data_IF_159720259567
#
_entry.id   IF_159720259567
#
_cell.length_a   1.000
_cell.length_b   1.000
_cell.length_c   1.000
_cell.angle_alpha   90.00
_cell.angle_beta   90.00
_cell.angle_gamma   90.00
#
_symmetry.space_group_name_H-M   'P 1'
#
loop_
_entity.id
_entity.type
_entity.pdbx_description
1 polymer ?
#
# COMPACT_ATOMS: atom_id res chain seq x y z
N UNK A 1 -12.72 38.40 -30.57
CA UNK A 1 -13.37 37.74 -29.47
C UNK A 1 -12.90 37.02 -28.42
N UNK A 2 -12.53 37.30 -27.19
CA UNK A 2 -11.97 35.95 -26.42
C UNK A 2 -12.82 35.00 -26.42
N UNK A 3 -11.56 33.57 -26.53
CA UNK A 3 -12.48 32.56 -26.47
C UNK A 3 -12.90 32.29 -25.01
N UNK A 4 -14.42 32.35 -24.30
CA UNK A 4 -13.92 32.15 -22.91
C UNK A 4 -14.41 30.17 -22.98
N UNK A 5 -13.44 29.53 -22.78
CA UNK A 5 -13.72 28.21 -22.69
C UNK A 5 -14.56 27.40 -21.24
N UNK A 6 -15.78 26.88 -21.58
CA UNK A 6 -16.63 26.60 -21.04
C UNK A 6 -15.86 24.97 -20.60
N UNK A 7 -16.55 25.01 -19.13
CA UNK A 7 -15.70 23.10 -18.90
C UNK A 7 -16.65 22.58 -19.78
N UNK A 8 -15.89 21.29 -20.09
CA UNK A 8 -16.14 20.24 -20.81
C UNK A 8 -16.24 18.95 -19.96
N UNK A 9 -17.19 18.00 -20.02
CA UNK A 9 -17.86 17.01 -19.21
C UNK A 9 -16.57 15.74 -20.04
N UNK A 10 -15.98 15.90 -20.79
CA UNK A 10 -14.81 15.03 -21.46
C UNK A 10 -13.90 15.07 -20.61
N UNK A 11 -13.47 15.97 -19.91
CA UNK A 11 -12.30 16.55 -19.69
C UNK A 11 -12.59 15.86 -18.14
N UNK A 12 -13.94 15.04 -17.56
CA UNK A 12 -13.46 14.05 -16.27
C UNK A 12 -13.26 12.79 -16.42
N UNK A 13 -13.06 12.26 -18.54
CA UNK A 13 -12.84 10.54 -18.51
C UNK A 13 -11.04 10.87 -18.51
N UNK A 14 -10.49 11.95 -18.66
CA UNK A 14 -8.93 12.13 -18.78
C UNK A 14 -8.12 11.70 -17.17
N UNK A 15 -6.78 11.30 -16.99
CA UNK A 15 -6.11 11.07 -16.01
C UNK A 15 -5.47 11.82 -16.35
N UNK A 16 -5.10 12.27 -14.57
CA UNK A 16 -3.89 13.27 -13.79
C UNK A 16 -2.56 12.42 -14.43
N UNK A 17 -0.96 13.56 -14.27
CA UNK A 17 -0.04 12.77 -14.23
C UNK A 17 0.71 11.88 -14.00
N UNK A 18 -0.21 11.04 -13.14
CA UNK A 18 0.00 9.66 -13.35
C UNK A 18 -0.67 8.79 -13.20
N UNK A 19 -1.26 8.83 -14.51
CA UNK A 19 -2.39 8.10 -14.57
C UNK A 19 -3.49 7.61 -14.15
N UNK A 20 -4.00 8.43 -12.84
CA UNK A 20 -5.03 8.26 -12.19
C UNK A 20 -6.42 9.41 -12.77
N UNK A 21 -7.23 8.43 -12.98
CA UNK A 21 -8.82 9.02 -13.18
C UNK A 21 -9.25 10.56 -12.72
N UNK A 22 -9.42 11.95 -12.95
CA UNK A 22 -9.71 12.74 -12.77
C UNK A 22 -10.90 12.91 -12.15
N UNK A 23 -11.69 12.16 -12.51
CA UNK A 23 -13.39 12.47 -12.12
C UNK A 23 -13.34 12.01 -10.45
N UNK A 24 -12.23 11.66 -9.58
CA UNK A 24 -12.23 11.33 -8.23
C UNK A 24 -12.03 12.48 -7.69
N UNK A 25 -11.49 13.57 -8.38
CA UNK A 25 -11.79 14.82 -7.46
C UNK A 25 -11.78 16.46 -8.27
N UNK A 26 -11.79 15.71 -9.45
CA UNK A 26 -12.22 16.90 -10.29
C UNK A 26 -13.84 17.17 -10.37
N UNK A 27 -14.66 18.66 -10.28
CA UNK A 27 -16.00 18.79 -10.05
C UNK A 27 -16.42 19.28 -11.35
N UNK A 28 -17.07 20.01 -11.99
CA UNK A 28 -17.79 21.13 -12.31
C UNK A 28 -18.04 22.28 -11.17
N UNK A 29 -17.67 23.32 -11.45
CA UNK A 29 -18.72 24.55 -10.61
C UNK A 29 -19.28 25.08 -10.66
N UNK A 30 -19.95 26.27 -9.92
CA UNK A 30 -21.34 26.92 -10.09
C UNK A 30 -21.85 27.45 -11.36
N UNK A 31 -19.83 28.11 -11.76
CA UNK A 31 -20.49 28.70 -13.42
C UNK A 31 -19.73 27.59 -14.47
N UNK A 32 -20.41 27.85 -15.28
CA UNK A 32 -20.25 27.37 -17.07
C UNK A 32 -19.01 27.13 -16.87
N UNK A 33 -18.09 28.09 -16.70
CA UNK A 33 -16.03 28.06 -17.05
C UNK A 33 -15.32 28.03 -15.56
N UNK A 34 -16.09 27.39 -14.25
CA UNK A 34 -15.19 27.02 -13.50
C UNK A 34 -15.44 25.77 -12.90
N UNK A 35 -14.34 25.21 -12.14
CA UNK A 35 -14.54 23.99 -11.83
C UNK A 35 -14.05 23.83 -9.95
N UNK A 36 -14.01 22.89 -9.67
CA UNK A 36 -14.16 22.64 -8.03
C UNK A 36 -13.09 21.53 -8.30
N UNK A 37 -12.15 21.32 -7.15
CA UNK A 37 -11.65 20.68 -6.65
C UNK A 37 -12.01 20.23 -5.44
N UNK A 38 -12.16 19.04 -5.26
CA UNK A 38 -12.44 17.97 -3.94
C UNK A 38 -11.48 18.27 -2.82
N UNK A 39 -10.30 18.71 -3.37
CA UNK A 39 -8.87 17.92 -2.68
C UNK A 39 -8.32 19.46 -1.86
N UNK A 40 -8.59 20.27 -2.90
CA UNK A 40 -7.67 21.74 -2.33
C UNK A 40 -8.74 22.45 -1.63
N UNK A 41 -10.03 22.62 -0.96
CA UNK A 41 -10.49 23.09 -0.45
C UNK A 41 -10.62 24.42 -1.01
N UNK A 42 -10.40 24.41 -1.96
CA UNK A 42 -10.60 26.18 -2.87
C UNK A 42 -12.03 26.39 -3.69
N UNK A 43 -12.47 26.94 -2.93
CA UNK A 43 -13.84 27.50 -3.99
C UNK A 43 -13.39 28.25 -5.15
N UNK A 44 -14.39 27.39 -6.20
CA UNK A 44 -14.46 27.97 -8.02
C UNK A 44 -13.11 28.33 -8.49
N UNK A 45 -12.06 27.40 -9.45
CA UNK A 45 -11.35 27.48 -9.90
C UNK A 45 -11.59 28.06 -11.18
N UNK A 46 -11.34 28.76 -11.90
CA UNK A 46 -11.65 29.00 -13.34
C UNK A 46 -10.90 28.67 -14.40
N UNK A 47 -11.72 28.23 -15.32
CA UNK A 47 -11.18 27.83 -16.59
C UNK A 47 -11.60 28.15 -17.95
N UNK A 48 -11.98 29.72 -17.44
CA UNK A 48 -12.46 30.44 -19.13
C UNK A 48 -11.53 30.67 -20.00
N UNK A 49 -9.90 31.50 -19.23
CA UNK A 49 -9.01 31.67 -19.76
C UNK A 49 -8.13 30.97 -20.62
N UNK A 50 -7.85 29.61 -20.30
CA UNK A 50 -6.35 28.77 -20.09
C UNK A 50 -7.50 27.06 -20.54
N UNK A 51 -8.64 26.38 -20.09
CA UNK A 51 -9.64 25.61 -20.52
C UNK A 51 -8.94 24.21 -19.48
N UNK A 52 -8.65 23.28 -20.23
CA UNK A 52 -8.00 22.32 -19.45
C UNK A 52 -6.24 22.19 -19.07
N UNK A 53 -5.69 23.19 -19.60
CA UNK A 53 -4.53 23.90 -19.03
C UNK A 53 -4.52 24.39 -17.31
N UNK A 54 -5.39 25.04 -17.25
CA UNK A 54 -5.92 25.15 -16.40
C UNK A 54 -5.74 24.42 -15.27
N UNK A 55 -6.03 23.59 -15.55
CA UNK A 55 -6.81 21.94 -14.53
C UNK A 55 -5.42 21.61 -14.42
N UNK A 56 -4.70 21.15 -15.74
CA UNK A 56 -2.67 20.81 -15.50
C UNK A 56 -2.07 21.97 -14.89
N UNK A 57 -2.37 22.55 -14.62
CA UNK A 57 -1.49 23.59 -13.76
C UNK A 57 -2.00 23.40 -12.36
N UNK A 58 -3.42 23.13 -12.09
CA UNK A 58 -3.95 23.26 -11.02
C UNK A 58 -3.38 21.68 -10.39
N UNK A 59 -3.10 20.81 -10.96
CA UNK A 59 -2.72 19.44 -10.36
C UNK A 59 -0.89 19.31 -9.30
N UNK A 60 -0.32 20.33 -10.47
CA UNK A 60 0.60 20.63 -10.46
C UNK A 60 1.06 21.64 -8.55
N UNK A 61 -0.06 22.19 -8.00
CA UNK A 61 -0.11 23.04 -6.86
C UNK A 61 0.00 21.74 -5.78
N UNK A 62 1.21 22.83 -4.82
CA UNK A 62 1.32 21.99 -3.82
C UNK A 62 0.26 21.61 -3.16
N UNK A 63 -0.63 22.47 -2.72
CA UNK A 63 -1.79 21.93 -1.93
C UNK A 63 -2.84 21.14 -3.09
N UNK A 64 -2.87 20.48 -3.95
CA UNK A 64 -3.63 19.56 -4.58
C UNK A 64 -2.35 18.47 -4.30
N UNK A 65 -0.91 18.48 -4.32
CA UNK A 65 -0.09 17.01 -3.74
C UNK A 65 -0.17 16.85 -2.88
N UNK A 66 -0.57 17.80 -1.42
CA UNK A 66 -0.43 17.67 -0.24
C UNK A 66 -1.89 16.60 -0.22
N UNK A 67 -2.69 16.89 -0.53
CA UNK A 67 -4.11 16.59 -0.56
C UNK A 67 -4.66 15.59 -1.21
N UNK A 68 -4.20 15.05 -2.39
CA UNK A 68 -4.53 14.24 -3.53
C UNK A 68 -4.66 13.19 -2.30
N UNK A 69 -5.33 11.88 -2.48
CA UNK A 69 -5.37 10.70 -1.73
C UNK A 69 -4.22 9.85 -1.98
N UNK A 70 -3.35 10.32 -0.90
CA UNK A 70 -1.58 9.65 -0.91
C UNK A 70 -2.24 8.73 -0.90
N UNK A 71 -1.89 7.11 -1.79
CA UNK A 71 -1.09 6.44 -1.14
C UNK A 71 -0.59 6.35 -0.55
N UNK A 72 -0.94 6.97 0.92
CA UNK A 72 -0.34 7.06 2.20
C UNK A 72 -1.15 5.29 2.60
N UNK A 73 -0.82 4.53 1.69
CA UNK A 73 -0.45 2.79 2.31
C UNK A 73 0.40 3.48 4.23
N UNK A 74 -0.78 4.32 4.86
CA UNK A 74 -0.70 4.22 6.27
C UNK A 74 -0.97 2.70 6.89
N UNK A 75 -0.31 1.69 5.80
CA UNK A 75 -0.24 0.45 7.04
C UNK A 75 0.91 0.96 8.02
N UNK A 76 0.91 1.53 8.63
CA UNK A 76 1.68 1.81 9.54
C UNK A 76 1.60 0.43 11.05
N UNK A 77 2.09 -0.66 10.06
CA UNK A 77 2.43 -1.65 10.89
C UNK A 77 3.46 -1.01 12.25
N UNK A 78 2.84 -0.73 13.30
CA UNK A 78 3.58 -0.16 14.37
C UNK A 78 3.44 -1.39 15.33
N UNK A 79 4.66 -2.00 14.74
CA UNK A 79 5.21 -3.00 15.60
C UNK A 79 6.01 -2.87 16.70
N UNK A 80 4.41 -2.38 18.04
CA UNK A 80 4.99 -2.23 19.41
C UNK A 80 6.47 -3.33 19.46
N UNK A 81 7.44 -2.86 20.31
CA UNK A 81 8.26 -3.59 20.82
C UNK A 81 7.54 -5.02 21.73
N UNK A 82 8.32 -6.12 21.29
CA UNK A 82 8.27 -7.45 22.17
C UNK A 82 8.62 -7.03 23.65
N UNK A 83 7.78 -6.93 24.08
CA UNK A 83 7.94 -7.75 26.11
C UNK A 83 7.23 -8.83 26.26
N UNK A 84 8.70 -9.56 26.03
CA UNK A 84 7.56 -10.67 26.43
C UNK A 84 7.18 -10.83 27.89
N UNK A 85 6.43 -12.36 27.92
CA UNK A 85 6.38 -12.85 29.02
C UNK A 85 6.60 -14.08 29.00
N UNK A 86 7.03 -14.76 30.13
CA UNK A 86 7.49 -16.03 30.66
C UNK A 86 6.10 -16.67 31.11
N UNK A 87 6.15 -17.50 31.08
CA UNK A 87 5.25 -18.75 32.03
C UNK A 87 3.78 -19.31 31.07
N UNK A 88 3.66 -20.36 30.39
CA UNK A 88 2.75 -21.54 30.73
C UNK A 88 0.84 -20.94 30.86
N UNK A 89 0.29 -22.07 29.96
CA UNK A 89 -1.31 -22.84 29.92
C UNK A 89 -1.83 -22.07 28.89
N UNK A 90 -2.63 -23.09 28.40
CA UNK A 90 -3.74 -22.63 27.30
C UNK A 90 -4.26 -21.44 26.32
N UNK A 91 -3.47 -21.72 25.14
CA UNK A 91 -3.92 -22.10 24.26
C UNK A 91 -5.41 -21.42 23.15
N UNK A 92 -4.65 -20.24 23.36
CA UNK A 92 -5.84 -19.66 22.54
C UNK A 92 -5.01 -18.01 21.75
N UNK A 93 -4.06 -18.82 20.51
CA UNK A 93 -3.57 -17.77 19.93
C UNK A 93 -4.41 -16.86 19.15
N UNK A 94 -5.00 -15.66 19.59
CA UNK A 94 -5.96 -14.58 18.77
C UNK A 94 -5.28 -14.15 18.18
N UNK A 95 -5.37 -13.98 16.56
CA UNK A 95 -4.48 -13.51 15.22
C UNK A 95 -5.42 -11.93 15.84
N UNK A 96 -4.77 -10.91 15.49
CA UNK A 96 -5.05 -9.94 16.04
C UNK A 96 -6.24 -9.83 14.24
N UNK A 97 -7.28 -9.21 14.72
CA UNK A 97 -8.65 -8.52 14.05
C UNK A 97 -8.65 -7.24 13.38
N UNK A 98 -7.64 -7.76 12.28
CA UNK A 98 -7.49 -6.35 11.42
C UNK A 98 -8.77 -5.50 11.47
N UNK A 99 -9.07 -4.57 12.38
CA UNK A 99 -10.20 -3.70 12.62
C UNK A 99 -10.49 -2.83 11.21
N UNK A 100 -10.81 -3.23 9.71
CA UNK A 100 -10.90 -1.86 8.62
C UNK A 100 -12.15 -1.21 8.86
N UNK A 101 -11.50 -0.13 8.85
CA UNK A 101 -12.13 1.55 8.80
C UNK A 101 -13.38 1.56 7.71
N UNK A 102 -14.27 1.89 8.10
CA UNK A 102 -15.29 1.84 7.48
C UNK A 102 -15.68 2.84 5.96
N UNK A 103 -15.40 1.93 5.34
CA UNK A 103 -16.38 1.91 3.89
C UNK A 103 -16.38 0.91 2.87
N UNK A 104 -16.99 -0.24 3.36
CA UNK A 104 -16.31 -1.79 3.21
C UNK A 104 -17.35 -1.65 1.35
N UNK A 105 -16.76 -1.18 0.40
CA UNK A 105 -16.45 -2.23 -0.62
C UNK A 105 -16.17 -3.98 -0.06
N UNK A 106 -16.43 -4.83 0.15
CA UNK A 106 -16.12 -6.31 0.30
C UNK A 106 -15.00 -6.07 -0.92
N UNK A 107 -13.52 -5.93 -0.72
CA UNK A 107 -12.49 -6.56 -1.72
C UNK A 107 -12.59 -7.86 -1.27
N UNK A 108 -12.80 -8.39 -2.51
CA UNK A 108 -13.23 -10.00 -2.53
C UNK A 108 -12.09 -10.13 -3.53
N UNK A 109 -10.64 -10.82 -2.49
CA UNK A 109 -9.39 -11.33 -2.71
C UNK A 109 -9.92 -12.44 -3.76
N UNK A 110 -9.16 -12.38 -4.97
CA UNK A 110 -9.26 -13.65 -5.67
C UNK A 110 -8.59 -14.78 -5.06
N UNK A 111 -9.18 -15.43 -5.22
CA UNK A 111 -8.47 -17.14 -5.02
C UNK A 111 -6.61 -17.46 -4.93
N UNK A 112 -6.45 -17.02 -5.99
CA UNK A 112 -4.71 -16.88 -6.22
C UNK A 112 -4.03 -15.49 -5.33
N UNK A 113 -4.56 -14.95 -5.18
CA UNK A 113 -4.38 -13.64 -4.07
C UNK A 113 -4.34 -13.91 -2.74
N UNK A 114 -5.69 -14.93 -2.65
CA UNK A 114 -5.34 -15.22 -1.25
C UNK A 114 -4.13 -16.47 -1.12
N UNK A 115 -3.95 -17.12 -1.64
CA UNK A 115 -2.58 -17.99 -2.04
C UNK A 115 -0.95 -17.18 -1.69
N UNK A 116 -1.57 -16.32 -2.81
CA UNK A 116 -0.22 -15.04 -2.75
C UNK A 116 0.39 -14.35 -1.46
N UNK A 117 -0.81 -13.91 -0.73
CA UNK A 117 -1.03 -13.49 0.28
C UNK A 117 -0.13 -14.62 1.67
N UNK A 118 -0.83 -15.88 1.48
CA UNK A 118 0.08 -16.87 2.28
C UNK A 118 1.62 -17.02 2.37
N UNK A 119 1.43 -17.08 1.10
CA UNK A 119 2.84 -17.05 0.64
C UNK A 119 4.02 -16.12 1.20
N UNK A 120 3.39 -14.83 0.92
CA UNK A 120 4.17 -13.73 1.52
C UNK A 120 4.25 -13.66 3.29
N UNK A 121 3.28 -13.57 3.74
CA UNK A 121 3.27 -13.95 5.28
C UNK A 121 4.29 -14.99 5.86
N UNK A 122 4.22 -15.85 5.27
CA UNK A 122 5.23 -17.15 5.32
C UNK A 122 6.60 -16.68 5.09
N UNK A 123 7.10 -16.30 3.93
CA UNK A 123 8.35 -15.60 3.69
C UNK A 123 8.93 -14.28 4.57
N UNK A 124 8.01 -13.83 5.14
CA UNK A 124 8.50 -12.41 6.31
C UNK A 124 8.76 -13.46 7.28
N UNK A 125 7.43 -14.39 7.98
CA UNK A 125 8.26 -15.33 8.88
C UNK A 125 9.56 -16.12 8.83
N UNK A 126 9.88 -16.57 7.98
CA UNK A 126 10.96 -16.48 7.32
C UNK A 126 12.08 -15.70 7.63
N UNK A 127 12.18 -14.68 6.84
CA UNK A 127 13.14 -13.14 7.40
C UNK A 127 13.51 -12.86 8.67
N UNK A 128 11.95 -12.65 9.72
CA UNK A 128 11.73 -12.19 10.68
C UNK A 128 12.51 -13.38 11.49
N UNK A 129 12.22 -14.73 11.79
CA UNK A 129 13.14 -15.89 12.57
C UNK A 129 14.05 -16.19 12.27
N UNK A 130 14.96 -15.67 11.09
CA UNK A 130 16.09 -15.98 10.82
C UNK A 130 16.10 -18.15 10.39
N UNK A 131 14.98 -18.48 9.98
CA UNK A 131 14.82 -19.58 9.71
C UNK A 131 16.22 -19.98 8.28
N UNK A 132 16.60 -21.44 8.66
CA UNK A 132 17.37 -22.08 7.07
C UNK A 132 16.08 -22.65 6.09
N UNK A 133 16.96 -21.39 4.62
CA UNK A 133 16.54 -21.58 3.62
C UNK A 133 16.76 -22.97 3.64
N UNK A 134 17.61 -24.19 3.59
CA UNK A 134 17.54 -25.46 3.27
C UNK A 134 16.45 -26.48 3.68
N UNK A 135 15.71 -26.34 5.04
CA UNK A 135 15.12 -26.76 5.53
C UNK A 135 13.72 -26.87 5.64
N UNK A 136 13.15 -26.02 4.43
CA UNK A 136 12.03 -25.43 4.54
C UNK A 136 10.92 -26.10 3.13
N UNK A 137 12.07 -26.99 1.28
CA UNK A 137 11.09 -27.38 0.83
C UNK A 137 10.00 -27.96 1.22
N UNK A 138 9.65 -28.81 2.20
CA UNK A 138 9.03 -29.85 2.79
C UNK A 138 7.63 -29.23 3.23
N UNK A 139 7.63 -28.13 4.05
CA UNK A 139 6.55 -27.27 4.47
C UNK A 139 5.26 -27.14 3.53
N UNK A 140 5.55 -26.81 2.69
CA UNK A 140 3.97 -26.94 1.71
C UNK A 140 3.17 -28.51 2.41
N UNK A 141 4.15 -29.85 1.94
CA UNK A 141 3.83 -30.68 2.31
C UNK A 141 3.10 -31.04 3.97
N UNK A 142 3.71 -30.30 4.77
CA UNK A 142 3.42 -30.09 6.15
C UNK A 142 2.00 -29.27 6.25
N UNK A 143 1.90 -28.79 5.43
CA UNK A 143 0.11 -27.84 5.42
C UNK A 143 -0.81 -28.71 4.75
N UNK A 144 -0.46 -29.40 3.54
CA UNK A 144 -1.29 -30.24 3.22
C UNK A 144 -2.25 -31.52 4.07
N UNK A 145 -0.85 -31.97 5.04
CA UNK A 145 -1.38 -32.71 5.73
C UNK A 145 -1.91 -32.81 6.70
N UNK A 146 -1.56 -31.06 7.50
CA UNK A 146 -2.73 -30.36 8.78
C UNK A 146 -3.60 -29.65 8.50
N UNK A 147 -4.13 -29.56 7.26
CA UNK A 147 -4.99 -29.23 6.92
C UNK A 147 -5.67 -29.66 5.55
N UNK A 148 -6.01 -30.64 5.03
CA UNK A 148 -6.55 -31.20 3.78
C UNK A 148 -7.57 -30.63 3.59
N UNK A 149 -8.81 -29.93 4.05
CA UNK A 149 -9.90 -29.20 3.75
C UNK A 149 -9.46 -27.73 3.05
N UNK A 150 -7.96 -27.66 3.19
CA UNK A 150 -8.22 -26.02 3.10
C UNK A 150 -7.48 -26.18 1.38
N UNK A 151 -8.39 -25.38 0.55
CA UNK A 151 -7.91 -25.26 -0.86
C UNK A 151 -6.59 -24.50 -0.81
N UNK A 152 -6.40 -23.29 -0.24
CA UNK A 152 -5.05 -22.66 -0.04
C UNK A 152 -3.87 -23.18 0.56
N UNK A 153 -3.86 -24.02 1.87
CA UNK A 153 -2.86 -25.01 1.79
C UNK A 153 -2.49 -25.95 0.79
N UNK A 154 -3.63 -26.71 0.21
CA UNK A 154 -3.23 -27.24 -1.19
C UNK A 154 -2.44 -26.61 -2.06
N UNK A 155 -2.64 -25.12 -2.78
CA UNK A 155 -2.01 -24.83 -3.03
C UNK A 155 -0.53 -23.86 -2.70
N UNK A 156 -0.32 -24.10 -1.41
CA UNK A 156 0.82 -23.51 -1.29
C UNK A 156 2.08 -24.02 -1.69
N UNK A 157 2.80 -23.20 -2.54
CA UNK A 157 3.97 -24.11 -3.15
C UNK A 157 5.21 -23.34 -2.64
N UNK A 158 5.39 -22.74 -1.59
CA UNK A 158 6.53 -21.87 -1.56
C UNK A 158 7.93 -22.82 -0.92
N UNK A 159 9.13 -22.92 -1.68
CA UNK A 159 9.91 -23.57 -1.12
C UNK A 159 11.44 -22.73 -0.96
N UNK A 160 12.45 -22.84 -1.41
CA UNK A 160 13.53 -22.19 -0.36
C UNK A 160 13.74 -21.06 -1.74
N UNK A 161 13.92 -21.64 -2.92
CA UNK A 161 14.12 -20.60 -3.92
C UNK A 161 12.95 -19.26 -4.26
N UNK A 162 11.69 -19.78 -4.22
CA UNK A 162 10.24 -19.06 -4.35
C UNK A 162 10.47 -17.92 -3.19
N UNK A 163 10.77 -18.24 -2.07
CA UNK A 163 11.07 -17.40 -0.41
C UNK A 163 11.98 -16.81 -1.03
N UNK A 164 13.63 -16.62 -1.02
CA UNK A 164 14.60 -16.28 -1.52
C UNK A 164 14.28 -15.02 -2.57
N UNK A 165 13.22 -15.46 -3.89
CA UNK A 165 13.23 -14.81 -4.83
C UNK A 165 12.22 -13.41 -4.49
N UNK A 166 11.24 -14.09 -3.81
CA UNK A 166 10.08 -13.28 -2.66
C UNK A 166 10.33 -12.34 -2.05
N UNK A 167 11.57 -12.48 -1.22
CA UNK A 167 12.13 -11.79 -0.43
C UNK A 167 12.87 -10.55 -0.55
N UNK A 168 14.15 -11.39 -1.35
CA UNK A 168 14.43 -10.35 -2.24
C UNK A 168 14.73 -9.39 -3.31
N UNK A 169 13.52 -9.76 -4.66
CA UNK A 169 12.85 -9.16 -5.54
C UNK A 169 11.25 -8.53 -5.51
N UNK A 170 10.86 -9.62 -4.66
CA UNK A 170 9.24 -8.48 -4.14
C UNK A 170 9.78 -7.75 -2.68
N UNK A 171 9.05 -8.30 -1.83
CA UNK A 171 9.35 -8.11 -0.09
C UNK A 171 10.45 -6.77 -0.13
N UNK A 172 11.63 -6.71 -0.51
CA UNK A 172 12.71 -6.38 0.29
C UNK A 172 12.70 -4.84 -0.95
N UNK A 173 12.58 -4.63 -2.19
CA UNK A 173 11.97 -3.20 -2.98
C UNK A 173 10.95 -2.86 -1.85
N UNK A 174 10.48 -3.35 -1.79
CA UNK A 174 9.14 -2.68 -1.37
C UNK A 174 9.28 -2.29 -0.09
N UNK A 175 10.14 -2.75 0.78
CA UNK A 175 10.23 -2.05 2.46
C UNK A 175 11.66 -1.11 2.04
N UNK A 176 12.41 -1.27 1.36
CA UNK A 176 13.30 -0.79 0.93
C UNK A 176 13.09 0.85 0.78
N UNK A 177 11.70 1.02 -0.29
CA UNK A 177 11.18 2.10 -0.82
C UNK A 177 10.16 2.86 0.24
N UNK A 178 9.78 1.66 1.37
CA UNK A 178 8.68 2.37 2.18
C UNK A 178 9.44 3.05 3.77
N UNK A 179 10.21 2.10 3.34
CA UNK A 179 11.85 2.74 4.89
C UNK A 179 12.37 4.20 4.21
N UNK A 180 12.80 4.72 3.14
CA UNK A 180 13.40 6.01 2.49
C UNK A 180 12.08 6.73 2.27
N UNK A 181 10.56 6.49 2.21
CA UNK A 181 10.16 7.12 2.24
C UNK A 181 9.67 7.72 4.08
N UNK A 182 9.29 6.64 4.55
CA UNK A 182 9.48 7.25 6.36
C UNK A 182 10.90 8.16 6.43
N UNK A 183 11.85 7.55 6.03
CA UNK A 183 12.84 8.63 6.80
C UNK A 183 12.92 9.79 5.81
N UNK A 184 12.49 10.14 4.37
CA UNK A 184 12.45 11.68 3.96
C UNK A 184 11.28 12.29 4.79
N UNK A 185 10.11 11.64 5.10
CA UNK A 185 9.62 12.28 6.32
C UNK A 185 9.58 12.52 7.60
N UNK A 186 10.46 11.85 7.89
CA UNK A 186 11.09 12.46 9.43
C UNK A 186 12.20 13.25 9.40
N UNK A 187 11.61 14.22 10.48
CA UNK A 187 12.54 15.64 10.78
C UNK A 187 13.72 15.24 10.96
N UNK A 188 14.24 14.27 11.89
CA UNK A 188 15.05 13.39 12.65
C UNK A 188 15.28 12.11 12.25
N UNK A 189 15.98 11.22 12.70
CA UNK A 189 16.25 9.94 12.88
C UNK A 189 17.99 9.95 13.60
N UNK A 190 17.66 8.53 13.95
CA UNK A 190 18.98 7.86 14.79
C UNK A 190 18.83 6.73 14.25
N UNK A 191 20.36 6.14 13.86
CA UNK A 191 21.06 5.42 12.95
C UNK A 191 21.82 4.73 14.20
N UNK A 192 21.13 3.77 14.61
CA UNK A 192 21.81 2.65 15.68
C UNK A 192 22.41 1.62 14.97
N UNK A 193 23.46 1.82 14.98
CA UNK A 193 24.86 0.32 14.49
C UNK A 193 24.85 -0.67 15.86
N UNK A 194 25.02 -2.05 15.79
CA UNK A 194 25.16 -3.16 16.97
C UNK A 194 27.23 -2.67 16.29
N UNK A 195 27.51 -2.54 17.41
CA UNK A 195 29.44 -3.11 17.23
C UNK A 195 29.36 -4.65 17.18
N UNK A 196 29.35 -5.14 15.59
CA UNK A 196 29.83 -6.59 16.25
C UNK A 196 31.32 -6.25 15.41
N UNK A 197 32.27 -6.50 16.66
CA UNK A 197 33.57 -6.86 16.65
C UNK A 197 34.00 -8.14 15.76
N UNK A 198 34.60 -8.02 14.80
CA UNK A 198 35.26 -9.34 14.10
C UNK A 198 36.08 -10.09 15.61
N UNK A 199 35.52 -11.05 15.59
CA UNK A 199 36.67 -11.84 16.88
C UNK A 199 37.00 -13.15 16.01
#
# INVERSE_FOLDING_TARGET
MPHHTKFSHNWLNRTDTEGRNVNTWLKQGDSISTFKCTLCKTCDLDCSNQGWAAIVQHMKTKLHLENMPSLKNNSIISIESLKQPTSSTDGVISIPQLKLGNTKRPITFDFQEKVTKAEAVWALTVAQRGYSFNSRDEIGDVFRHMFPDSKIAQEFSMQSRKTSYVLSHGLGPYFHQELVKCLKRSVKFVLCFDEQVCS
#
